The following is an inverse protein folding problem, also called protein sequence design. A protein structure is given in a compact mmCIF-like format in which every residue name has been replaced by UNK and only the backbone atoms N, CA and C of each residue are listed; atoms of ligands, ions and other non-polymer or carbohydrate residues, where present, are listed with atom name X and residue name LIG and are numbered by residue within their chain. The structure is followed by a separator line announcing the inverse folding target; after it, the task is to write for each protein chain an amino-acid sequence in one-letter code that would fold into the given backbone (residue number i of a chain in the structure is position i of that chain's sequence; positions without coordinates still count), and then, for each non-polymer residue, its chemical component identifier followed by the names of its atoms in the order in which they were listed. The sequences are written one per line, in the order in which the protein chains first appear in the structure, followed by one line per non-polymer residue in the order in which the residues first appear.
data_IF_771260035700
#
_entry.id   IF_771260035700
#
_cell.length_a   1.000
_cell.length_b   1.000
_cell.length_c   1.000
_cell.angle_alpha   90.00
_cell.angle_beta   90.00
_cell.angle_gamma   90.00
#
_symmetry.space_group_name_H-M   'P 1'
#
loop_
_entity.id
_entity.type
_entity.pdbx_description
1 polymer ?
#
# COMPACT_ATOMS: atom_id res chain seq x y z
N UNK A 1 10.52 -10.41 -28.45
CA UNK A 1 11.80 -9.58 -28.42
C UNK A 1 12.60 -9.15 -27.20
N UNK A 2 13.79 -8.25 -27.28
CA UNK A 2 14.22 -7.91 -26.31
C UNK A 2 13.82 -7.41 -25.03
N UNK A 3 13.01 -6.50 -25.44
CA UNK A 3 11.89 -5.49 -24.41
C UNK A 3 11.04 -6.38 -24.16
N UNK A 4 10.59 -7.07 -24.76
CA UNK A 4 9.46 -8.31 -24.09
C UNK A 4 9.92 -9.19 -23.16
N UNK A 5 11.26 -9.41 -22.82
CA UNK A 5 12.14 -10.73 -22.08
C UNK A 5 12.28 -9.58 -21.09
N UNK A 6 12.58 -8.26 -21.14
CA UNK A 6 12.96 -7.61 -19.64
C UNK A 6 11.91 -7.22 -19.30
N UNK A 7 10.56 -7.12 -19.87
CA UNK A 7 9.48 -6.42 -19.59
C UNK A 7 8.24 -7.97 -18.50
N UNK A 8 8.68 -9.52 -19.00
CA UNK A 8 8.61 -10.23 -17.76
C UNK A 8 9.29 -10.71 -17.18
N UNK A 9 10.81 -10.48 -16.86
CA UNK A 9 11.79 -10.55 -15.85
C UNK A 9 11.72 -9.51 -14.84
N UNK A 10 11.05 -7.86 -15.23
CA UNK A 10 11.54 -7.26 -14.16
C UNK A 10 12.43 -6.31 -13.78
N UNK A 11 14.05 -6.80 -14.48
CA UNK A 11 14.79 -6.27 -13.97
C UNK A 11 15.84 -5.42 -14.44
N UNK A 12 16.15 -4.30 -13.30
CA UNK A 12 17.11 -3.44 -13.78
C UNK A 12 18.07 -3.08 -14.28
N UNK A 13 18.80 -4.42 -13.85
CA UNK A 13 19.85 -5.28 -14.42
C UNK A 13 19.86 -5.31 -16.30
N UNK A 14 19.04 -6.23 -16.38
CA UNK A 14 18.31 -6.82 -18.14
C UNK A 14 18.44 -5.48 -18.50
N UNK A 15 17.26 -4.27 -17.96
CA UNK A 15 17.19 -3.07 -19.31
C UNK A 15 18.57 -2.24 -19.17
N UNK A 16 19.66 -2.30 -17.97
CA UNK A 16 20.62 -1.73 -18.15
C UNK A 16 21.66 -2.22 -18.91
N UNK A 17 21.62 -3.66 -19.31
CA UNK A 17 22.16 -4.12 -20.30
C UNK A 17 21.65 -4.03 -22.05
N UNK A 18 20.19 -4.02 -21.78
CA UNK A 18 19.59 -3.85 -23.30
C UNK A 18 19.85 -2.29 -23.69
N UNK A 19 19.82 -1.17 -22.65
CA UNK A 19 19.94 0.50 -22.91
C UNK A 19 21.73 0.13 -23.15
N UNK A 20 22.03 -0.18 -22.80
CA UNK A 20 23.75 0.18 -23.33
C UNK A 20 24.33 -1.11 -25.02
N UNK A 21 23.59 -2.17 -24.72
CA UNK A 21 23.34 -2.71 -26.28
C UNK A 21 23.07 -1.57 -27.37
N UNK A 22 21.26 -0.96 -26.85
CA UNK A 22 20.96 -0.04 -28.03
C UNK A 22 21.27 1.30 -28.34
N UNK A 23 22.42 1.79 -27.37
CA UNK A 23 23.42 2.63 -28.08
C UNK A 23 24.50 2.65 -28.64
N UNK A 24 25.06 1.29 -29.07
CA UNK A 24 25.34 1.25 -29.96
C UNK A 24 24.37 0.94 -31.52
N UNK A 25 23.21 0.72 -31.76
CA UNK A 25 22.31 0.63 -32.53
C UNK A 25 21.44 1.69 -32.61
N UNK A 26 21.49 2.90 -33.39
CA UNK A 26 20.62 3.88 -33.76
C UNK A 26 19.51 3.58 -34.23
N UNK A 27 19.22 2.70 -35.18
CA UNK A 27 18.12 1.95 -35.60
C UNK A 27 17.15 1.58 -34.63
N UNK A 28 17.58 1.37 -33.39
CA UNK A 28 16.38 0.34 -32.83
C UNK A 28 16.48 1.27 -31.79
N UNK A 29 16.87 2.61 -30.95
CA UNK A 29 17.13 3.36 -29.98
C UNK A 29 15.41 4.08 -29.85
N UNK A 30 14.58 4.30 -31.28
CA UNK A 30 13.52 5.08 -31.40
C UNK A 30 12.66 4.23 -30.60
N UNK A 31 12.67 2.37 -31.27
CA UNK A 31 11.23 1.63 -30.43
C UNK A 31 12.05 1.20 -29.40
N UNK A 32 12.85 1.61 -28.80
CA UNK A 32 13.01 1.41 -27.23
C UNK A 32 12.34 2.27 -26.49
N UNK A 33 12.89 3.76 -26.99
CA UNK A 33 12.70 5.01 -26.34
C UNK A 33 10.69 5.02 -25.83
N UNK A 34 10.00 4.46 -26.79
CA UNK A 34 8.89 4.26 -27.20
C UNK A 34 7.78 3.19 -26.14
N UNK A 35 9.25 2.06 -25.31
CA UNK A 35 8.52 1.05 -24.81
C UNK A 35 8.81 0.94 -23.50
N UNK A 36 9.58 2.10 -22.78
CA UNK A 36 10.66 2.02 -21.86
C UNK A 36 9.86 2.13 -20.38
N UNK A 37 9.04 3.54 -21.32
CA UNK A 37 8.72 4.63 -19.99
C UNK A 37 7.97 3.94 -18.76
N UNK A 38 7.55 2.81 -18.68
CA UNK A 38 6.61 2.09 -17.50
C UNK A 38 7.59 1.97 -16.52
N UNK A 39 8.59 1.10 -17.01
CA UNK A 39 9.72 0.26 -16.21
C UNK A 39 11.29 1.06 -15.93
N UNK A 40 11.93 1.90 -17.31
CA UNK A 40 13.17 2.38 -16.36
C UNK A 40 12.61 4.22 -16.55
N UNK A 41 13.54 4.88 -16.08
CA UNK A 41 13.71 6.07 -15.97
C UNK A 41 14.23 6.92 -17.32
N UNK A 42 13.83 7.65 -17.46
CA UNK A 42 13.83 7.90 -18.97
C UNK A 42 15.08 8.91 -18.91
N UNK A 43 15.78 9.31 -18.45
CA UNK A 43 16.92 10.24 -18.10
C UNK A 43 18.08 8.91 -18.14
N UNK A 44 17.80 8.33 -17.47
CA UNK A 44 19.17 7.06 -18.15
C UNK A 44 19.63 7.28 -19.59
N UNK A 45 18.08 6.64 -20.24
CA UNK A 45 18.05 6.54 -21.63
C UNK A 45 18.87 7.96 -22.60
N UNK A 46 18.23 9.06 -22.01
CA UNK A 46 18.71 10.07 -22.87
C UNK A 46 20.16 10.45 -22.22
N UNK A 47 20.41 10.10 -21.18
CA UNK A 47 22.21 9.90 -20.90
C UNK A 47 22.98 8.89 -21.66
N UNK A 48 22.57 8.02 -22.19
CA UNK A 48 23.24 7.12 -23.01
C UNK A 48 23.35 7.44 -24.88
N UNK A 49 22.75 8.22 -25.19
CA UNK A 49 22.52 9.05 -26.38
C UNK A 49 23.98 9.64 -26.92
N UNK A 50 24.59 9.20 -27.61
CA UNK A 50 26.05 9.58 -28.27
C UNK A 50 25.78 10.95 -28.79
N UNK A 51 26.52 12.10 -28.68
CA UNK A 51 26.66 12.84 -29.60
C UNK A 51 27.16 13.15 -30.83
N UNK A 52 26.48 13.78 -32.07
CA UNK A 52 26.94 13.15 -33.60
C UNK A 52 26.49 11.72 -33.92
N UNK A 53 25.61 11.03 -33.27
CA UNK A 53 25.19 9.87 -33.68
C UNK A 53 23.57 10.18 -34.30
N UNK A 54 23.15 9.87 -35.82
CA UNK A 54 22.12 9.89 -36.53
C UNK A 54 21.11 8.81 -36.19
N UNK A 55 20.45 8.92 -35.08
CA UNK A 55 18.87 8.61 -34.70
C UNK A 55 17.37 8.99 -35.69
N UNK A 56 17.23 7.91 -36.74
CA UNK A 56 15.81 8.77 -36.93
C UNK A 56 14.79 8.32 -36.26
N UNK A 57 13.66 9.51 -36.19
CA UNK A 57 13.23 9.53 -35.59
C UNK A 57 13.00 10.31 -34.01
N UNK A 58 14.04 10.28 -33.59
CA UNK A 58 14.47 11.03 -32.21
C UNK A 58 13.96 11.39 -31.88
N UNK A 59 13.09 13.11 -32.26
CA UNK A 59 13.28 13.80 -31.68
C UNK A 59 11.43 13.63 -31.25
N UNK A 60 11.06 13.19 -32.21
CA UNK A 60 9.14 12.83 -32.15
C UNK A 60 9.16 11.60 -31.07
N UNK A 61 9.95 10.69 -30.69
CA UNK A 61 10.22 9.23 -29.55
C UNK A 61 10.69 10.00 -28.50
N UNK A 62 11.61 11.24 -28.32
CA UNK A 62 12.08 11.63 -27.10
C UNK A 62 10.94 12.27 -26.11
N UNK A 63 9.84 13.26 -27.44
CA UNK A 63 8.50 13.64 -26.88
C UNK A 63 7.56 13.20 -26.33
N UNK A 64 6.97 11.89 -27.31
CA UNK A 64 6.37 11.39 -27.01
C UNK A 64 6.51 10.34 -25.55
N UNK A 65 7.98 9.60 -25.27
CA UNK A 65 8.48 9.38 -23.99
C UNK A 65 8.24 10.21 -23.17
N UNK A 66 8.61 11.44 -23.21
CA UNK A 66 8.12 12.42 -22.16
C UNK A 66 7.03 12.80 -21.81
N UNK A 67 6.60 12.90 -22.32
CA UNK A 67 4.68 13.08 -22.23
C UNK A 67 4.51 11.93 -21.60
N UNK A 68 4.54 11.14 -21.88
CA UNK A 68 4.23 9.60 -21.37
C UNK A 68 4.51 9.50 -19.78
N UNK A 69 6.29 9.93 -19.76
CA UNK A 69 6.81 9.82 -18.11
C UNK A 69 5.85 10.99 -17.08
N UNK A 70 5.81 12.18 -17.54
CA UNK A 70 4.93 13.48 -17.29
C UNK A 70 2.89 13.23 -16.64
N UNK A 71 2.61 12.24 -17.52
CA UNK A 71 1.64 11.82 -16.93
C UNK A 71 1.67 10.80 -16.37
N UNK A 72 2.21 9.85 -15.93
CA UNK A 72 2.77 8.58 -15.04
C UNK A 72 2.84 9.37 -13.48
N UNK A 73 4.28 9.95 -14.29
CA UNK A 73 4.26 11.12 -12.54
C UNK A 73 3.24 11.91 -11.76
N UNK A 74 2.25 12.64 -12.64
CA UNK A 74 1.28 12.96 -12.53
C UNK A 74 0.34 12.45 -11.17
N UNK A 75 0.16 11.21 -12.61
CA UNK A 75 -1.06 9.81 -11.46
C UNK A 75 -0.38 9.50 -9.67
N UNK A 76 0.39 8.99 -10.05
CA UNK A 76 1.43 8.93 -8.85
C UNK A 76 1.65 9.64 -7.73
N UNK A 77 1.46 10.83 -8.60
CA UNK A 77 1.94 12.05 -7.05
C UNK A 77 0.46 12.47 -6.79
N UNK A 78 -1.08 12.58 -7.84
CA UNK A 78 -2.16 12.01 -7.39
C UNK A 78 -2.88 11.54 -6.27
N UNK A 79 -2.33 10.07 -6.60
CA UNK A 79 -2.14 8.65 -6.22
C UNK A 79 -1.85 9.17 -4.84
N UNK A 80 -0.68 9.47 -4.40
CA UNK A 80 0.43 9.29 -3.34
C UNK A 80 -0.59 10.73 -1.98
N UNK A 81 -0.60 11.83 -3.32
CA UNK A 81 -1.55 12.88 -2.02
C UNK A 81 -2.74 12.86 -1.46
N UNK A 82 -3.51 11.56 -2.05
CA UNK A 82 -4.62 11.26 -1.89
C UNK A 82 -4.75 9.88 -0.78
N UNK A 83 -3.69 8.67 -1.33
CA UNK A 83 -3.05 8.08 0.34
C UNK A 83 -2.66 8.52 1.19
N UNK A 84 -1.92 9.89 0.94
CA UNK A 84 -1.38 11.11 2.69
C UNK A 84 -2.61 11.24 3.14
N UNK A 85 -3.39 11.68 2.29
CA UNK A 85 -4.70 12.60 3.04
C UNK A 85 -5.65 11.38 3.70
N UNK A 86 -6.07 10.02 3.18
CA UNK A 86 -6.68 9.10 3.64
C UNK A 86 -5.91 8.85 4.78
N UNK A 87 -4.82 8.33 4.78
CA UNK A 87 -4.24 7.90 5.84
C UNK A 87 -4.30 8.65 7.08
N UNK A 88 -4.02 10.15 7.11
CA UNK A 88 -4.01 11.58 8.33
C UNK A 88 -5.27 11.46 8.42
N UNK A 89 -6.31 11.58 7.79
CA UNK A 89 -7.80 11.45 8.03
C UNK A 89 -8.36 10.07 8.96
N UNK A 90 -7.95 8.86 8.48
CA UNK A 90 -8.17 7.92 9.42
C UNK A 90 -7.26 7.67 10.30
N UNK A 91 -6.28 7.70 10.32
CA UNK A 91 -5.66 8.27 11.79
C UNK A 91 -6.21 8.89 12.58
N UNK A 92 -6.51 10.02 12.26
CA UNK A 92 -6.87 11.44 13.14
C UNK A 92 -8.34 10.91 13.87
N UNK A 93 -9.35 10.04 13.15
CA UNK A 93 -10.02 9.82 13.74
C UNK A 93 -10.07 8.32 14.31
N UNK A 94 -9.13 7.02 14.06
CA UNK A 94 -8.96 6.50 15.62
C UNK A 94 -8.09 6.87 16.55
N UNK A 95 -7.68 7.83 16.30
CA UNK A 95 -7.17 8.30 17.29
C UNK A 95 -7.74 8.85 18.46
N UNK A 96 -8.88 10.25 17.98
CA UNK A 96 -9.99 10.44 18.19
C UNK A 96 -11.00 9.57 19.15
N UNK A 97 -11.15 8.71 18.59
CA UNK A 97 -12.06 7.42 19.18
C UNK A 97 -11.20 6.42 20.56
N UNK A 98 -9.99 6.20 20.33
CA UNK A 98 -9.40 5.86 21.57
C UNK A 98 -8.98 7.02 22.38
N UNK A 99 -8.60 8.05 22.23
CA UNK A 99 -8.60 9.19 23.68
C UNK A 99 -9.96 8.75 24.16
N UNK A 100 -11.53 9.16 23.36
CA UNK A 100 -12.06 9.18 23.70
C UNK A 100 -12.59 8.03 24.90
N UNK A 101 -13.40 8.97 26.23
CA UNK A 101 -13.43 8.76 27.74
C UNK A 101 -14.87 7.22 26.89
N UNK A 102 -14.61 6.29 27.35
CA UNK A 102 -16.10 5.38 27.36
C UNK A 102 -16.99 4.86 28.32
N UNK A 103 -17.84 5.07 28.34
CA UNK A 103 -18.85 4.35 29.59
C UNK A 103 -18.92 3.00 29.14
N UNK A 104 -19.15 2.55 30.55
CA UNK A 104 -18.83 1.42 30.42
C UNK A 104 -19.99 0.88 31.96
N UNK A 105 -21.15 -0.09 31.94
CA UNK A 105 -22.39 0.44 32.59
C UNK A 105 -22.49 -1.44 33.29
N UNK A 106 -22.53 -1.21 34.28
CA UNK A 106 -22.48 -2.42 35.32
C UNK A 106 -23.49 -3.83 34.60
N UNK A 107 -24.33 -3.10 33.91
CA UNK A 107 -24.53 -4.76 33.04
C UNK A 107 -24.12 -5.48 32.09
N UNK A 108 -23.04 -4.59 31.75
CA UNK A 108 -22.09 -5.10 30.63
C UNK A 108 -20.80 -6.72 31.00
N UNK A 109 -21.22 -7.37 30.34
CA UNK A 109 -20.80 -8.78 30.98
C UNK A 109 -19.43 -8.88 29.99
N UNK A 110 -18.47 -9.55 30.31
CA UNK A 110 -17.22 -9.78 29.61
C UNK A 110 -17.47 -10.88 28.83
N UNK A 111 -17.17 -10.56 27.45
CA UNK A 111 -17.18 -11.29 26.26
C UNK A 111 -16.70 -13.03 26.51
N UNK A 112 -15.75 -12.93 27.27
CA UNK A 112 -15.00 -14.52 27.19
C UNK A 112 -15.41 -14.99 28.47
N UNK A 113 -15.92 -14.59 29.90
CA UNK A 113 -16.32 -15.39 31.14
C UNK A 113 -17.97 -14.70 31.35
N UNK A 114 -18.46 -14.52 30.41
CA UNK A 114 -19.89 -13.84 30.83
C UNK A 114 -20.33 -13.50 32.10
N UNK A 115 -19.12 -12.87 33.24
CA UNK A 115 -19.05 -12.06 34.39
C UNK A 115 -19.54 -10.77 34.22
N UNK A 116 -20.14 -9.82 35.39
CA UNK A 116 -19.95 -8.98 35.16
C UNK A 116 -18.50 -7.97 35.17
N UNK A 117 -18.50 -6.86 34.18
CA UNK A 117 -16.89 -6.57 33.54
C UNK A 117 -16.83 -5.61 35.40
N UNK A 118 -17.53 -4.70 35.82
CA UNK A 118 -17.67 -4.19 36.57
C UNK A 118 -18.06 -5.16 38.39
N UNK A 119 -16.68 -5.25 38.47
CA UNK A 119 -17.26 -5.80 39.98
C UNK A 119 -17.08 -5.15 41.65
N UNK A 120 -18.04 -5.66 42.17
CA UNK A 120 -17.89 -4.55 43.44
C UNK A 120 -17.02 -5.04 44.46
N UNK A 121 -16.87 -4.01 44.91
CA UNK A 121 -15.62 -4.39 46.64
C UNK A 121 -13.91 -5.02 45.52
N UNK A 122 -13.91 -4.36 44.73
CA UNK A 122 -12.25 -4.96 43.85
C UNK A 122 -11.64 -3.29 43.34
N UNK A 123 -10.37 -3.48 44.02
CA UNK A 123 -9.81 -2.44 44.06
C UNK A 123 -8.92 -2.14 42.19
N UNK A 124 -9.20 -3.23 41.59
CA UNK A 124 -8.55 -3.03 40.08
C UNK A 124 -9.25 -3.81 39.12
N UNK A 125 -10.44 -2.88 38.49
CA UNK A 125 -11.30 -3.07 37.00
C UNK A 125 -10.25 -2.58 36.09
N UNK A 126 -9.25 -4.00 35.87
CA UNK A 126 -8.73 -4.11 34.71
C UNK A 126 -9.66 -3.75 33.66
N UNK A 127 -9.92 -3.18 32.67
CA UNK A 127 -10.51 -3.20 31.11
C UNK A 127 -10.20 -3.19 29.93
N UNK A 128 -10.67 -3.88 29.27
CA UNK A 128 -10.20 -3.33 27.71
C UNK A 128 -11.13 -3.52 27.07
N UNK A 129 -11.73 -2.70 26.19
CA UNK A 129 -12.90 -2.40 25.05
C UNK A 129 -12.49 -2.30 23.84
N UNK A 130 -13.02 -3.31 23.06
CA UNK A 130 -12.50 -3.15 21.36
C UNK A 130 -13.05 -1.92 20.80
N UNK A 131 -12.97 -1.51 19.44
CA UNK A 131 -13.52 -0.69 18.79
C UNK A 131 -14.90 -1.27 18.43
N UNK A 132 -15.02 -2.79 18.09
CA UNK A 132 -16.44 -3.57 18.18
C UNK A 132 -17.20 -3.08 18.86
N UNK A 133 -16.79 -2.60 20.23
CA UNK A 133 -17.83 -2.34 21.19
C UNK A 133 -17.71 -3.66 22.81
N UNK A 134 -17.55 -4.66 22.09
CA UNK A 134 -17.26 -5.54 23.02
C UNK A 134 -15.76 -5.54 24.36
N UNK A 135 -16.18 -5.89 25.26
CA UNK A 135 -15.51 -5.56 26.78
C UNK A 135 -15.25 -6.62 27.30
N UNK A 136 -14.08 -6.36 27.84
CA UNK A 136 -13.05 -7.77 28.35
C UNK A 136 -12.30 -7.52 29.55
N UNK A 137 -12.19 -8.25 30.83
CA UNK A 137 -11.17 -7.97 31.49
C UNK A 137 -10.13 -8.32 31.23
N UNK A 138 -9.33 -7.44 32.02
CA UNK A 138 -7.75 -7.72 31.31
C UNK A 138 -6.76 -8.52 31.82
N UNK A 139 -7.60 -9.84 32.80
CA UNK A 139 -7.06 -11.04 33.01
C UNK A 139 -7.36 -12.02 31.97
N UNK A 140 -9.09 -11.90 31.38
CA UNK A 140 -9.45 -12.83 30.58
C UNK A 140 -8.71 -12.87 28.88
N UNK A 141 -7.96 -11.81 28.59
CA UNK A 141 -7.33 -11.75 27.70
C UNK A 141 -5.50 -11.45 27.66
N UNK A 142 -4.98 -11.86 28.81
CA UNK A 142 -3.79 -11.91 29.11
C UNK A 142 -3.60 -13.67 28.59
N UNK A 143 -3.01 -13.55 27.59
CA UNK A 143 -2.30 -14.83 26.63
C UNK A 143 -3.14 -14.75 25.02
N UNK A 144 -4.43 -14.35 24.88
CA UNK A 144 -5.50 -14.35 23.98
C UNK A 144 -5.49 -12.89 23.21
N UNK A 145 -5.09 -11.81 23.27
CA UNK A 145 -5.30 -10.59 22.61
C UNK A 145 -5.09 -11.14 21.27
N UNK A 146 -5.50 -11.76 20.50
CA UNK A 146 -5.59 -11.89 19.04
C UNK A 146 -6.05 -9.75 18.53
N UNK A 147 -5.27 -9.88 17.55
CA UNK A 147 -5.73 -8.35 17.69
C UNK A 147 -7.32 -8.21 16.90
N UNK A 148 -8.10 -9.24 16.90
CA UNK A 148 -9.33 -9.20 16.47
C UNK A 148 -10.52 -9.61 17.86
N UNK A 149 -11.40 -9.48 17.94
CA UNK A 149 -12.60 -9.82 19.08
C UNK A 149 -13.05 -10.94 18.58
N UNK A 150 -12.84 -12.20 19.50
CA UNK A 150 -13.64 -13.46 19.22
C UNK A 150 -14.80 -13.38 18.97
N UNK A 151 -15.94 -12.34 19.28
CA UNK A 151 -17.20 -12.63 19.09
C UNK A 151 -17.37 -11.96 17.61
N UNK A 152 -16.75 -11.15 17.29
CA UNK A 152 -16.61 -10.57 15.54
C UNK A 152 -16.07 -11.62 14.78
N UNK A 153 -15.11 -12.26 15.39
CA UNK A 153 -14.24 -13.44 14.40
C UNK A 153 -15.59 -14.41 14.12
N UNK A 154 -16.17 -14.94 15.23
CA UNK A 154 -17.05 -16.27 14.84
C UNK A 154 -18.42 -15.35 14.04
N UNK A 155 -18.50 -14.14 14.16
CA UNK A 155 -19.88 -13.62 13.69
C UNK A 155 -19.45 -13.92 12.14
N UNK A 156 -18.29 -13.37 11.78
CA UNK A 156 -17.81 -13.23 10.31
C UNK A 156 -17.05 -14.89 9.65
N UNK A 157 -17.15 -15.63 10.57
CA UNK A 157 -17.14 -17.39 10.34
C UNK A 157 -18.56 -18.08 9.85
N UNK A 158 -19.67 -17.31 10.67
CA UNK A 158 -21.07 -17.61 10.01
C UNK A 158 -21.44 -17.12 9.19
N UNK A 159 -21.30 -16.14 8.60
CA UNK A 159 -21.66 -15.34 7.39
C UNK A 159 -20.76 -15.56 6.22
N UNK A 160 -20.10 -16.70 6.45
CA UNK A 160 -18.83 -16.69 5.31
C UNK A 160 -19.54 -18.08 4.68
N UNK A 161 -20.46 -18.73 6.02
CA UNK A 161 -21.25 -20.27 5.27
C UNK A 161 -22.64 -20.07 4.57
N UNK A 162 -23.01 -18.72 4.45
CA UNK A 162 -24.19 -18.37 3.71
C UNK A 162 -23.89 -17.70 2.81
N UNK A 163 -22.82 -17.30 2.28
CA UNK A 163 -22.28 -16.23 0.67
C UNK A 163 -21.74 -17.84 -0.01
#
# INVERSE_FOLDING_TARGET
MAIEFCKEHDDNDLWNALINEFSKHPEIVTKVLDGIVDYVNPAVVVEKIKMGQNIPNLRPSLIKMLWHYNIHFEVLSSAQQIQLNDYFEIHSEIVTKQRRGHHVSYEQLCSMCQRPVLMIGTHYNCIIRLECGHVYHKPCTQGKLQKNCTECYLWNLAVEKYV
#
